data_IF_779534277138
#
_entry.id   IF_779534277138
#
_cell.length_a   1.000
_cell.length_b   1.000
_cell.length_c   1.000
_cell.angle_alpha   90.00
_cell.angle_beta   90.00
_cell.angle_gamma   90.00
#
_symmetry.space_group_name_H-M   'P 1'
#
loop_
_entity.id
_entity.type
_entity.pdbx_description
1 polymer ?
#
# COMPACT_ATOMS: atom_id res chain seq x y z
N UNK A 1 18.61 -1.12 8.31
CA UNK A 1 16.94 -1.11 7.82
C UNK A 1 16.72 -1.98 7.24
N UNK A 2 15.66 -2.26 7.06
CA UNK A 2 15.08 -3.53 6.89
C UNK A 2 14.87 -3.56 5.59
N UNK A 3 15.37 -4.33 4.49
CA UNK A 3 14.50 -4.52 2.78
C UNK A 3 13.25 -4.90 2.78
N UNK A 4 12.70 -3.92 2.06
CA UNK A 4 11.25 -3.77 1.92
C UNK A 4 10.83 -5.00 0.66
N UNK A 5 10.67 -6.88 1.53
CA UNK A 5 11.54 -7.84 1.25
C UNK A 5 10.01 -8.28 0.50
N UNK A 6 10.03 -9.62 -0.08
CA UNK A 6 8.15 -10.28 -0.67
C UNK A 6 7.57 -10.50 0.57
N UNK A 7 8.09 -11.24 1.34
CA UNK A 7 7.45 -11.82 2.47
C UNK A 7 7.08 -10.78 3.31
N UNK A 8 7.78 -9.37 4.03
CA UNK A 8 7.40 -8.17 4.52
C UNK A 8 5.93 -7.34 3.75
N UNK A 9 6.24 -7.52 2.06
CA UNK A 9 4.85 -7.29 1.41
C UNK A 9 3.68 -7.67 1.29
N UNK A 10 4.03 -9.36 1.20
CA UNK A 10 2.81 -10.09 1.55
C UNK A 10 2.19 -10.06 2.66
N UNK A 11 2.55 -8.87 3.85
CA UNK A 11 1.77 -8.85 5.02
C UNK A 11 0.60 -7.84 5.04
N UNK A 12 1.15 -6.89 4.14
CA UNK A 12 0.46 -5.66 3.42
C UNK A 12 -0.87 -5.95 2.42
N UNK A 13 -0.84 -7.16 1.70
CA UNK A 13 -1.95 -7.31 0.96
C UNK A 13 -3.11 -7.26 1.41
N UNK A 14 -3.94 -6.50 0.97
CA UNK A 14 -5.53 -6.31 1.03
C UNK A 14 -5.51 -5.30 1.84
N UNK A 15 -4.43 -4.76 2.12
CA UNK A 15 -4.57 -3.49 3.22
C UNK A 15 -4.41 -2.16 2.55
N UNK A 16 -4.74 -1.07 3.21
CA UNK A 16 -4.87 0.30 2.88
C UNK A 16 -3.56 0.95 3.11
N UNK A 17 -2.49 1.32 2.62
CA UNK A 17 -1.42 1.92 3.07
C UNK A 17 -0.92 2.89 2.69
N UNK A 18 -0.10 3.64 2.98
CA UNK A 18 1.27 5.04 2.28
C UNK A 18 2.39 4.17 2.00
N UNK A 19 2.76 4.42 0.79
CA UNK A 19 3.97 3.68 0.06
C UNK A 19 4.96 4.66 0.19
N UNK A 20 6.41 4.27 1.41
CA UNK A 20 7.14 5.29 1.62
C UNK A 20 8.35 4.42 0.52
N UNK A 21 8.73 5.67 -0.32
CA UNK A 21 9.49 5.44 -1.54
C UNK A 21 10.95 5.70 -1.75
N UNK A 22 12.18 5.11 -1.60
CA UNK A 22 13.35 5.06 -1.52
C UNK A 22 14.13 6.64 -1.86
N UNK A 23 13.04 6.93 -3.08
CA UNK A 23 13.64 8.66 -3.22
C UNK A 23 12.98 9.51 -2.21
N UNK A 24 12.37 9.42 -1.06
CA UNK A 24 11.73 10.02 -0.21
C UNK A 24 10.08 10.17 -0.46
N UNK A 25 10.20 9.96 -1.56
CA UNK A 25 8.31 10.59 -2.27
C UNK A 25 7.67 9.18 -1.08
N UNK A 26 6.30 9.86 -1.39
CA UNK A 26 5.28 8.67 -0.88
C UNK A 26 4.14 8.78 -1.40
N UNK A 27 3.74 7.61 -1.57
CA UNK A 27 2.19 7.59 -2.08
C UNK A 27 1.39 6.84 -1.49
N UNK A 28 0.42 8.02 -1.36
CA UNK A 28 -0.86 8.47 -0.08
C UNK A 28 -1.87 7.18 -0.87
N UNK A 29 -2.39 6.70 0.67
CA UNK A 29 -3.60 5.83 0.70
C UNK A 29 -3.89 4.66 -0.17
N UNK A 30 -3.38 3.61 -0.58
CA UNK A 30 -3.69 2.87 -2.29
C UNK A 30 -3.52 1.92 -1.29
N UNK A 31 -4.54 0.83 -2.02
CA UNK A 31 -4.95 -0.74 -1.59
C UNK A 31 -3.58 -1.62 -2.44
N UNK A 32 -3.08 -2.30 -1.67
CA UNK A 32 -2.13 -3.14 -1.98
C UNK A 32 -3.32 -4.94 -2.49
N UNK A 33 -3.42 -5.14 -3.73
CA UNK A 33 -4.01 -6.19 -4.22
C UNK A 33 -3.00 -6.83 -4.62
N UNK A 34 -1.88 -6.91 -4.92
CA UNK A 34 -1.08 -8.53 -5.25
C UNK A 34 0.23 -8.17 -5.33
N UNK A 35 1.11 -9.48 -5.48
CA UNK A 35 2.43 -9.09 -5.56
C UNK A 35 2.85 -10.21 -6.94
N UNK A 36 3.52 -9.27 -8.07
CA UNK A 36 3.58 -9.80 -9.40
C UNK A 36 5.52 -10.31 -9.61
N UNK A 37 5.32 -11.67 -10.18
CA UNK A 37 7.22 -11.28 -10.71
C UNK A 37 7.02 -11.50 -12.36
N UNK A 38 8.00 -10.47 -12.65
CA UNK A 38 8.55 -10.42 -13.95
C UNK A 38 9.39 -10.88 -14.07
N UNK A 39 9.54 -12.36 -15.03
CA UNK A 39 10.48 -13.14 -14.80
C UNK A 39 11.24 -13.08 -15.81
N UNK A 40 11.28 -12.12 -16.91
CA UNK A 40 12.13 -11.37 -17.35
C UNK A 40 12.92 -10.61 -17.10
N UNK A 41 12.65 -9.95 -16.21
CA UNK A 41 13.39 -8.79 -15.54
C UNK A 41 13.87 -9.25 -14.18
N UNK A 42 13.42 -10.26 -13.52
CA UNK A 42 13.46 -10.78 -12.26
C UNK A 42 13.37 -10.00 -11.57
N UNK A 43 12.18 -9.28 -11.30
CA UNK A 43 12.00 -8.52 -10.50
C UNK A 43 10.23 -8.64 -9.82
N UNK A 44 10.26 -7.95 -8.42
CA UNK A 44 9.06 -8.57 -7.83
C UNK A 44 8.25 -7.14 -8.00
N UNK A 45 7.11 -6.86 -8.25
CA UNK A 45 6.25 -5.64 -8.73
C UNK A 45 4.84 -5.79 -8.06
N UNK A 46 4.39 -5.00 -6.77
CA UNK A 46 3.28 -5.04 -6.29
C UNK A 46 2.36 -3.71 -7.27
N UNK A 47 1.25 -4.66 -7.32
CA UNK A 47 -0.29 -3.82 -8.14
C UNK A 47 -0.80 -3.31 -6.72
N UNK A 48 -1.30 -2.17 -6.99
CA UNK A 48 -2.08 -1.10 -5.92
C UNK A 48 -3.09 -0.32 -6.85
N UNK A 49 -4.07 0.10 -6.25
CA UNK A 49 -4.98 1.28 -6.51
C UNK A 49 -4.94 1.88 -5.77
N UNK A 50 -5.18 3.40 -6.40
CA UNK A 50 -5.42 4.57 -4.87
C UNK A 50 -6.82 4.23 -4.51
N UNK A 51 -7.08 4.46 -3.19
CA UNK A 51 -7.86 5.13 -2.75
C UNK A 51 -9.25 5.71 -3.15
N UNK A 52 -10.80 5.00 -3.56
CA UNK A 52 -11.39 5.75 -4.43
C UNK A 52 -11.57 5.96 -5.39
N UNK A 53 -10.90 4.93 -6.10
CA UNK A 53 -10.08 4.78 -7.38
C UNK A 53 -10.41 3.75 -8.60
N UNK A 54 -10.00 3.83 -9.40
CA UNK A 54 -10.45 2.23 -9.97
C UNK A 54 -9.21 2.03 -10.78
N UNK A 55 -8.19 2.91 -11.15
CA UNK A 55 -7.39 2.75 -12.00
C UNK A 55 -6.18 1.73 -11.20
N UNK A 56 -5.51 0.77 -11.76
CA UNK A 56 -4.40 -0.18 -11.44
C UNK A 56 -3.01 0.32 -11.78
N UNK A 57 -2.13 0.13 -11.03
CA UNK A 57 -0.54 0.52 -10.88
C UNK A 57 0.10 -0.69 -10.42
N UNK A 58 1.40 -0.33 -10.90
CA UNK A 58 2.20 -1.33 -10.52
C UNK A 58 3.62 -0.27 -9.83
N UNK A 59 4.18 -0.87 -8.93
CA UNK A 59 6.06 -0.75 -8.51
C UNK A 59 6.63 -1.69 -8.03
N UNK A 60 7.69 -1.40 -8.39
CA UNK A 60 8.91 -2.42 -8.04
C UNK A 60 9.22 -2.70 -6.80
N UNK A 61 9.16 -3.48 -6.01
CA UNK A 61 9.41 -3.65 -4.84
C UNK A 61 10.57 -2.91 -4.13
N UNK A 62 11.49 -2.72 -5.31
CA UNK A 62 13.08 -2.34 -4.60
C UNK A 62 12.68 -1.17 -5.06
N UNK A 63 11.95 -0.51 -5.49
CA UNK A 63 11.75 0.92 -5.39
C UNK A 63 11.14 1.18 -3.54
N UNK A 64 10.88 0.49 -3.04
CA UNK A 64 9.61 1.20 -1.70
C UNK A 64 10.75 0.59 -0.64
N UNK A 65 10.52 1.71 0.04
CA UNK A 65 11.96 1.82 1.72
C UNK A 65 10.67 0.95 2.99
N UNK A 66 9.24 1.21 2.97
CA UNK A 66 8.38 0.98 3.63
C UNK A 66 7.40 0.96 3.36
N UNK A 67 6.11 0.34 3.88
CA UNK A 67 4.90 0.90 4.26
C UNK A 67 3.59 0.91 5.45
N UNK A 68 3.23 2.02 5.21
CA UNK A 68 2.77 2.72 6.24
C UNK A 68 1.07 2.25 6.68
N UNK A 69 0.95 1.11 7.35
CA UNK A 69 -0.80 0.40 7.46
C UNK A 69 -1.82 1.79 7.70
N UNK A 70 -2.63 1.87 7.27
CA UNK A 70 -3.51 2.67 7.82
C UNK A 70 -4.82 2.37 8.12
N UNK A 71 -5.35 2.76 9.35
CA UNK A 71 -6.63 1.83 9.45
C UNK A 71 -7.87 3.22 9.34
N UNK A 72 -8.34 2.69 8.03
CA UNK A 72 -9.67 3.32 7.72
C UNK A 72 -10.84 2.88 8.46
N UNK A 73 -11.17 2.02 8.86
CA UNK A 73 -12.07 1.99 10.15
C UNK A 73 -12.17 3.20 11.30
N UNK A 74 -11.33 3.13 11.74
CA UNK A 74 -10.86 4.05 12.68
C UNK A 74 -11.03 5.48 12.22
N UNK A 75 -10.60 5.77 10.93
CA UNK A 75 -10.72 7.15 10.09
C UNK A 75 -12.24 7.23 10.08
N UNK A 76 -13.11 6.33 9.87
CA UNK A 76 -14.59 6.34 9.36
C UNK A 76 -14.95 7.00 10.23
N UNK A 77 -14.83 6.07 11.61
CA UNK A 77 -15.58 6.18 12.92
C UNK A 77 -15.58 7.93 13.27
N UNK A 78 -14.46 8.30 13.09
CA UNK A 78 -14.05 9.63 13.19
C UNK A 78 -15.32 10.88 12.75
N UNK A 79 -15.58 10.64 11.53
CA UNK A 79 -16.04 11.48 10.73
C UNK A 79 -17.82 11.18 11.35
N UNK A 80 -17.94 10.43 11.90
CA UNK A 80 -19.61 9.82 12.13
C UNK A 80 -19.83 10.79 13.34
N UNK A 81 -19.95 11.10 13.29
CA UNK A 81 -20.56 11.05 14.10
C UNK A 81 -20.98 11.06 14.91
N UNK A 82 -21.01 11.12 14.97
CA UNK A 82 -20.64 11.34 15.36
C UNK A 82 -21.28 10.92 15.55
N UNK A 83 -22.18 10.85 16.03
CA UNK A 83 -22.32 9.97 15.83
C UNK A 83 -22.68 9.74 16.00
N UNK A 84 -23.37 9.94 15.98
CA UNK A 84 -22.47 9.88 16.31
C UNK A 84 -23.00 9.10 16.66
N UNK A 85 -23.33 9.19 16.34
CA UNK A 85 -23.32 9.20 16.01
C UNK A 85 -23.11 8.17 16.14
N UNK A 86 -23.19 8.62 16.42
CA UNK A 86 -23.01 8.14 15.36
C UNK A 86 -22.93 8.13 15.46
#
# INVERSE_FOLDING_TARGET
MEKFSVNTAKSFLGKNVNLHLKDGSVIINVFLKEIQKDDLRRENFIRYTPYGRRNKFKIPLKSIAWAELLNLSLMTHRTGKDKTAS
#
